data_IF_042520254634
#
_entry.id   IF_042520254634
#
_cell.length_a   1.000
_cell.length_b   1.000
_cell.length_c   1.000
_cell.angle_alpha   90.00
_cell.angle_beta   90.00
_cell.angle_gamma   90.00
#
_symmetry.space_group_name_H-M   'P 1'
#
loop_
_entity.id
_entity.type
_entity.pdbx_description
1 polymer ?
#
# COMPACT_ATOMS: atom_id res chain seq x y z
N UNK A 1 -26.78 42.12 14.58
CA UNK A 1 -26.05 40.76 14.53
C UNK A 1 -26.75 39.77 14.15
N UNK A 2 -26.70 38.88 13.00
CA UNK A 2 -27.38 38.10 12.82
C UNK A 2 -27.43 36.96 13.65
N UNK A 3 -28.39 36.55 14.13
CA UNK A 3 -28.21 35.29 15.35
C UNK A 3 -28.52 34.16 14.25
N UNK A 4 -27.04 33.25 14.48
CA UNK A 4 -27.25 31.64 13.81
C UNK A 4 -28.51 31.03 14.30
N UNK A 5 -29.17 30.69 13.51
CA UNK A 5 -30.03 29.66 13.51
C UNK A 5 -30.28 28.26 14.14
N UNK A 6 -31.01 27.87 15.29
CA UNK A 6 -30.92 26.43 15.80
C UNK A 6 -30.35 25.07 14.76
N UNK A 7 -31.19 25.46 13.43
CA UNK A 7 -30.84 24.25 12.16
C UNK A 7 -29.49 24.49 12.04
N UNK A 8 -28.71 25.70 11.41
CA UNK A 8 -27.28 25.79 11.13
C UNK A 8 -26.17 25.16 12.36
N UNK A 9 -26.50 25.02 13.65
CA UNK A 9 -26.12 24.94 14.75
C UNK A 9 -25.88 23.30 14.38
N UNK A 10 -27.38 22.56 14.46
CA UNK A 10 -27.84 21.23 14.37
C UNK A 10 -26.56 20.25 13.07
N UNK A 11 -26.96 21.27 12.22
CA UNK A 11 -26.17 21.00 10.69
C UNK A 11 -24.87 20.91 11.46
N UNK A 12 -24.14 22.09 11.56
CA UNK A 12 -22.78 22.23 11.92
C UNK A 12 -22.27 20.90 13.04
N UNK A 13 -23.20 20.70 14.39
CA UNK A 13 -22.55 19.75 15.11
C UNK A 13 -22.50 18.18 14.45
N UNK A 14 -23.71 17.85 12.99
CA UNK A 14 -23.99 16.73 12.71
C UNK A 14 -22.50 16.81 11.53
N UNK A 15 -21.91 17.83 10.66
CA UNK A 15 -20.72 17.74 10.03
C UNK A 15 -19.58 17.39 11.02
N UNK A 16 -19.21 17.81 11.79
CA UNK A 16 -18.37 17.63 12.86
C UNK A 16 -18.27 16.46 13.43
N UNK A 17 -19.42 15.84 13.76
CA UNK A 17 -19.49 14.80 14.09
C UNK A 17 -19.01 14.05 13.54
N UNK A 18 -19.67 14.04 11.74
CA UNK A 18 -19.01 13.16 10.96
C UNK A 18 -17.67 12.77 10.18
N UNK A 19 -17.62 14.49 10.55
CA UNK A 19 -15.61 14.42 10.02
C UNK A 19 -15.33 14.09 11.50
N UNK A 20 -14.92 14.19 12.64
CA UNK A 20 -14.64 13.31 13.88
C UNK A 20 -14.56 11.69 13.75
N UNK A 21 -15.75 11.29 13.38
CA UNK A 21 -16.35 10.01 13.50
C UNK A 21 -15.45 9.18 12.30
N UNK A 22 -15.32 10.13 11.32
CA UNK A 22 -14.17 9.67 10.03
C UNK A 22 -12.71 9.31 9.86
N UNK A 23 -12.15 10.69 10.72
CA UNK A 23 -11.09 10.92 11.11
C UNK A 23 -10.45 9.78 12.09
N UNK A 24 -11.16 9.63 13.14
CA UNK A 24 -11.42 8.41 14.33
C UNK A 24 -10.87 6.88 13.69
N UNK A 25 -11.93 6.85 12.95
CA UNK A 25 -11.86 5.49 11.79
C UNK A 25 -10.37 5.20 10.97
N UNK A 26 -10.46 6.46 10.63
CA UNK A 26 -9.30 5.95 9.44
C UNK A 26 -8.48 5.57 10.41
N UNK A 27 -8.10 6.50 11.48
CA UNK A 27 -6.59 6.29 12.60
C UNK A 27 -6.59 4.97 13.03
N UNK A 28 -8.02 4.82 13.78
CA UNK A 28 -7.99 3.51 14.56
C UNK A 28 -7.35 2.33 13.66
N UNK A 29 -8.34 2.24 11.59
CA UNK A 29 -7.63 1.37 11.16
C UNK A 29 -6.08 1.83 10.86
N UNK A 30 -5.68 2.34 10.66
CA UNK A 30 -4.19 3.20 10.41
C UNK A 30 -3.05 1.98 11.11
N UNK A 31 -1.79 2.40 10.83
CA UNK A 31 -0.77 1.49 11.28
C UNK A 31 -0.32 2.32 12.74
N UNK A 32 -0.41 3.60 12.46
CA UNK A 32 0.14 4.38 13.37
C UNK A 32 0.12 4.64 14.35
N UNK A 33 0.73 5.06 15.60
CA UNK A 33 0.08 4.86 17.24
C UNK A 33 -0.36 6.37 17.00
N UNK A 34 -1.14 6.45 18.28
CA UNK A 34 -2.01 7.48 18.54
C UNK A 34 -1.37 9.10 19.13
N UNK A 35 0.08 8.76 19.37
CA UNK A 35 1.33 9.35 19.19
C UNK A 35 1.45 9.40 18.03
N UNK A 36 2.42 8.61 17.49
CA UNK A 36 2.87 9.67 16.27
C UNK A 36 1.82 10.35 15.46
N UNK A 37 0.60 9.99 15.31
CA UNK A 37 -0.49 11.07 14.53
C UNK A 37 -0.66 12.26 15.65
N UNK A 38 -0.87 12.21 16.82
CA UNK A 38 -0.60 13.63 17.53
C UNK A 38 0.70 13.95 17.41
N UNK A 39 1.64 13.57 17.36
CA UNK A 39 3.05 14.35 16.77
C UNK A 39 3.01 14.83 15.22
N UNK A 40 2.78 14.47 14.86
CA UNK A 40 2.42 14.46 12.97
C UNK A 40 1.91 15.74 12.79
N UNK A 41 0.45 16.19 13.61
CA UNK A 41 -0.25 17.00 13.55
C UNK A 41 0.34 18.23 14.58
N UNK A 42 1.41 17.92 15.70
CA UNK A 42 1.86 19.10 16.11
C UNK A 42 0.81 19.37 17.27
N UNK A 43 -0.50 17.74 17.66
CA UNK A 43 -1.03 17.70 18.86
C UNK A 43 -0.33 17.01 19.70
N UNK A 44 -0.83 17.57 21.36
CA UNK A 44 -0.75 16.33 22.53
C UNK A 44 -2.18 15.23 22.15
N UNK A 45 -1.49 13.96 22.84
CA UNK A 45 -2.27 12.50 22.38
C UNK A 45 -4.19 12.78 23.37
N UNK A 46 -3.98 13.86 24.37
CA UNK A 46 -5.29 14.56 25.12
C UNK A 46 -6.05 15.11 23.91
N UNK A 47 -5.37 15.81 23.22
CA UNK A 47 -5.99 17.09 22.36
C UNK A 47 -6.41 15.81 20.91
N UNK A 48 -5.86 15.25 20.65
CA UNK A 48 -6.20 13.84 19.59
C UNK A 48 -7.38 13.22 19.86
N UNK A 49 -6.97 12.79 21.24
CA UNK A 49 -8.16 12.11 21.47
C UNK A 49 -9.78 12.72 21.91
N UNK A 50 -9.81 13.90 22.40
CA UNK A 50 -10.40 15.40 22.30
C UNK A 50 -11.49 15.05 20.96
N UNK A 51 -10.61 15.52 19.71
CA UNK A 51 -11.10 15.56 18.35
C UNK A 51 -11.86 14.41 17.79
N UNK A 52 -11.07 13.13 18.03
CA UNK A 52 -11.47 11.04 18.18
C UNK A 52 -12.81 11.68 18.63
N UNK A 53 -12.91 11.80 20.14
CA UNK A 53 -14.34 11.96 20.73
C UNK A 53 -15.36 12.70 20.20
N UNK A 54 -15.08 13.53 18.99
CA UNK A 54 -16.56 14.68 18.63
C UNK A 54 -16.40 16.03 19.28
N UNK A 55 -15.75 15.88 20.88
CA UNK A 55 -15.91 17.07 22.14
C UNK A 55 -15.03 18.14 21.20
N UNK A 56 -13.76 18.20 20.08
CA UNK A 56 -13.39 19.17 19.05
C UNK A 56 -13.26 18.87 17.64
N UNK A 57 -13.60 19.56 16.98
CA UNK A 57 -13.90 19.21 15.30
C UNK A 57 -11.70 18.89 15.14
N UNK A 58 -12.07 18.19 14.03
CA UNK A 58 -10.98 18.44 13.11
C UNK A 58 -11.18 19.60 12.36
N UNK A 59 -9.76 20.16 12.14
CA UNK A 59 -9.22 21.26 11.35
C UNK A 59 -9.44 20.39 9.84
N UNK A 60 -9.60 21.09 8.44
CA UNK A 60 -9.41 20.44 7.26
C UNK A 60 -8.15 20.43 7.50
N UNK A 61 -7.09 20.79 7.72
CA UNK A 61 -5.69 20.72 7.63
C UNK A 61 -5.51 19.80 8.27
N UNK A 62 -5.91 19.54 9.55
CA UNK A 62 -5.33 18.22 9.86
C UNK A 62 -6.22 17.27 9.70
N UNK A 63 -7.38 17.15 8.83
CA UNK A 63 -7.47 15.77 8.32
C UNK A 63 -7.16 15.41 6.97
N UNK A 64 -6.55 16.57 6.32
CA UNK A 64 -5.79 16.31 5.01
C UNK A 64 -4.54 16.03 5.15
N UNK A 65 -3.81 15.88 6.37
CA UNK A 65 -2.72 15.96 6.72
C UNK A 65 -2.52 14.21 7.36
N UNK A 66 -3.92 13.69 8.30
CA UNK A 66 -4.12 12.57 8.37
C UNK A 66 -4.16 11.87 7.29
N UNK A 67 -5.07 12.00 6.31
CA UNK A 67 -4.90 11.04 4.76
C UNK A 67 -3.95 11.41 4.48
N UNK A 68 -3.00 12.36 4.45
CA UNK A 68 -1.74 12.02 3.60
C UNK A 68 -0.52 11.46 4.43
N UNK A 69 -0.92 10.92 5.74
CA UNK A 69 0.06 10.40 6.67
C UNK A 69 -0.10 8.62 5.90
N UNK A 70 -1.53 8.58 6.12
CA UNK A 70 -2.64 6.84 5.67
C UNK A 70 -2.22 6.81 4.17
N UNK A 71 -2.07 7.70 3.55
CA UNK A 71 -1.98 7.33 2.15
C UNK A 71 -3.36 6.70 1.44
N UNK A 72 -4.29 7.60 2.05
CA UNK A 72 -5.79 7.77 1.55
C UNK A 72 -6.73 8.91 0.83
N UNK A 73 -6.98 8.86 0.21
CA UNK A 73 -8.00 10.23 -0.35
C UNK A 73 -8.78 10.88 0.61
N UNK A 74 -9.06 12.35 0.52
CA UNK A 74 -9.91 12.79 1.21
C UNK A 74 -11.36 12.12 1.08
N UNK A 75 -11.70 11.82 -0.21
CA UNK A 75 -12.65 11.13 -0.94
C UNK A 75 -12.86 10.16 0.05
N UNK A 76 -12.40 8.85 -0.03
CA UNK A 76 -12.29 7.63 0.71
C UNK A 76 -11.89 7.67 2.50
N UNK A 77 -11.63 8.87 2.47
CA UNK A 77 -11.67 9.20 3.81
C UNK A 77 -13.51 9.39 3.92
N UNK A 78 -14.11 10.38 3.53
CA UNK A 78 -15.76 10.74 3.72
C UNK A 78 -16.05 8.87 3.80
N UNK A 79 -16.58 8.64 2.78
CA UNK A 79 -17.17 6.94 2.40
C UNK A 79 -16.53 6.00 3.45
N UNK A 80 -15.38 6.18 4.09
CA UNK A 80 -15.30 5.47 5.45
C UNK A 80 -16.08 6.18 6.66
N UNK A 81 -16.43 7.65 6.64
CA UNK A 81 -17.00 8.14 7.76
C UNK A 81 -18.38 7.93 7.26
N UNK A 82 -19.01 7.47 6.77
CA UNK A 82 -20.64 7.44 6.25
C UNK A 82 -20.84 5.26 6.47
N UNK A 83 -20.01 4.66 6.30
CA UNK A 83 -20.19 3.28 6.57
C UNK A 83 -20.87 2.91 7.85
N UNK A 84 -21.45 1.96 8.10
CA UNK A 84 -22.29 1.85 9.41
C UNK A 84 -20.79 0.68 10.15
N UNK A 85 -20.90 0.99 11.46
CA UNK A 85 -20.10 0.38 11.99
C UNK A 85 -19.62 -1.02 11.75
N UNK A 86 -20.66 -1.77 11.15
CA UNK A 86 -20.55 -3.06 10.65
C UNK A 86 -19.76 -3.17 9.52
N UNK A 87 -19.98 -2.22 8.83
CA UNK A 87 -19.20 -2.36 7.11
C UNK A 87 -17.62 -1.83 7.81
N UNK A 88 -17.77 -0.88 8.78
CA UNK A 88 -16.21 -0.51 8.76
C UNK A 88 -15.50 -1.56 9.64
N UNK A 89 -16.35 -2.29 10.85
CA UNK A 89 -15.49 -3.79 11.63
C UNK A 89 -15.58 -4.79 10.50
N UNK A 90 -15.79 -4.74 9.33
CA UNK A 90 -15.66 -5.51 8.04
C UNK A 90 -14.54 -5.29 6.54
N UNK A 91 -14.31 -3.48 7.38
CA UNK A 91 -13.42 -3.08 6.24
C UNK A 91 -12.32 -4.17 5.57
N UNK A 92 -11.94 -3.38 4.38
CA UNK A 92 -10.76 -4.54 3.58
C UNK A 92 -9.87 -4.44 4.40
N UNK A 93 -8.78 -3.59 4.95
CA UNK A 93 -8.13 -3.72 5.59
C UNK A 93 -7.70 -4.68 6.87
N UNK A 94 -8.96 -4.95 7.66
CA UNK A 94 -8.73 -6.16 8.63
C UNK A 94 -8.92 -7.38 8.18
N UNK A 95 -9.63 -7.68 6.95
CA UNK A 95 -9.59 -8.82 6.22
C UNK A 95 -8.34 -9.16 5.71
N UNK A 96 -7.54 -7.84 5.16
CA UNK A 96 -6.10 -8.34 4.08
C UNK A 96 -5.31 -8.42 5.13
N UNK A 97 -5.04 -7.74 5.98
CA UNK A 97 -4.32 -8.20 7.92
C UNK A 97 -4.50 -9.67 7.90
N UNK A 98 -5.72 -10.30 7.77
CA UNK A 98 -6.04 -11.51 8.26
C UNK A 98 -5.69 -12.69 7.32
N UNK A 99 -5.85 -11.97 5.76
CA UNK A 99 -5.41 -12.95 4.66
C UNK A 99 -4.35 -13.36 4.51
N UNK A 100 -3.57 -12.25 4.91
CA UNK A 100 -1.74 -12.28 4.95
C UNK A 100 -1.52 -13.19 5.88
N UNK A 101 -1.83 -12.49 7.17
CA UNK A 101 -0.94 -13.17 8.24
C UNK A 101 -1.57 -15.01 8.23
N UNK A 102 -2.30 -15.11 8.07
CA UNK A 102 -3.39 -16.53 7.70
C UNK A 102 -2.06 -17.35 6.58
N UNK A 103 -2.02 -16.91 5.76
CA UNK A 103 -1.36 -17.23 3.95
C UNK A 103 0.32 -17.35 5.20
N UNK A 104 0.22 -16.24 5.20
CA UNK A 104 2.22 -16.50 6.52
C UNK A 104 1.88 -17.49 7.14
N UNK A 105 0.94 -17.57 7.71
CA UNK A 105 1.13 -18.46 9.26
C UNK A 105 1.13 -20.09 8.49
N UNK A 106 0.58 -20.07 7.71
CA UNK A 106 0.67 -21.41 6.49
C UNK A 106 1.90 -21.96 5.65
N UNK A 107 2.42 -20.85 5.53
CA UNK A 107 3.84 -21.24 4.68
C UNK A 107 4.76 -21.27 6.33
N UNK A 108 4.88 -20.68 7.71
CA UNK A 108 5.37 -21.15 8.54
C UNK A 108 5.33 -22.51 9.00
N UNK A 109 4.16 -23.03 8.62
CA UNK A 109 3.86 -24.27 8.95
C UNK A 109 4.65 -25.29 7.98
N UNK A 110 4.04 -25.33 6.94
CA UNK A 110 4.60 -26.32 5.80
C UNK A 110 5.84 -26.37 5.38
N UNK A 111 6.84 -24.89 5.37
CA UNK A 111 8.07 -24.79 4.76
C UNK A 111 9.12 -24.84 5.62
N UNK A 112 8.69 -24.43 7.04
CA UNK A 112 9.39 -24.34 8.46
C UNK A 112 9.36 -25.57 9.37
N UNK A 113 8.46 -25.91 9.48
CA UNK A 113 7.68 -27.24 10.36
C UNK A 113 7.50 -26.65 11.47
N UNK A 114 6.69 -25.60 11.62
CA UNK A 114 7.06 -24.56 12.78
C UNK A 114 5.23 -24.94 13.07
N UNK A 115 4.99 -25.35 14.75
CA UNK A 115 3.57 -25.72 15.31
C UNK A 115 2.87 -23.92 15.76
N UNK A 116 1.86 -23.73 15.52
CA UNK A 116 1.13 -22.77 15.89
C UNK A 116 1.54 -22.60 17.31
N UNK A 117 1.51 -23.76 18.37
CA UNK A 117 2.54 -22.97 19.57
C UNK A 117 3.62 -22.06 18.69
N UNK A 118 4.54 -22.58 18.71
CA UNK A 118 5.43 -22.30 18.52
C UNK A 118 5.64 -20.80 17.84
N UNK A 119 4.79 -20.32 16.78
CA UNK A 119 4.28 -19.19 16.06
C UNK A 119 3.80 -18.49 16.99
N UNK A 120 3.03 -19.01 17.63
CA UNK A 120 2.74 -17.54 19.24
C UNK A 120 3.76 -17.38 20.55
N UNK A 121 4.66 -18.25 19.80
CA UNK A 121 5.77 -17.69 21.15
C UNK A 121 6.69 -16.47 20.03
N UNK A 122 6.78 -16.37 19.56
CA UNK A 122 7.30 -16.00 18.62
C UNK A 122 6.64 -14.36 18.19
N UNK A 123 5.46 -14.46 18.09
CA UNK A 123 4.58 -13.24 17.93
C UNK A 123 4.05 -12.79 19.30
N UNK A 124 4.72 -13.50 20.51
CA UNK A 124 4.29 -12.68 21.93
C UNK A 124 2.91 -12.89 22.29
N UNK A 125 2.27 -14.10 21.81
CA UNK A 125 1.08 -14.20 21.83
C UNK A 125 0.91 -15.27 22.66
N UNK A 126 -0.78 -15.79 22.73
CA UNK A 126 -1.43 -16.87 22.79
C UNK A 126 -1.47 -18.08 21.75
N UNK A 127 -1.38 -19.31 21.27
CA UNK A 127 -2.10 -20.33 20.71
C UNK A 127 -3.43 -19.93 20.41
N UNK A 128 -4.08 -19.88 21.68
CA UNK A 128 -5.47 -19.36 21.30
C UNK A 128 -5.98 -17.98 20.87
N UNK A 129 -4.98 -16.79 20.94
CA UNK A 129 -5.22 -15.63 19.94
C UNK A 129 -5.08 -15.75 18.45
N UNK A 130 -4.08 -16.56 18.29
CA UNK A 130 -3.42 -16.87 17.17
C UNK A 130 -4.48 -17.85 16.03
N UNK A 131 -4.99 -18.86 16.59
CA UNK A 131 -6.65 -19.27 16.15
C UNK A 131 -8.00 -19.01 16.64
N UNK A 132 -8.23 -17.80 17.03
CA UNK A 132 -9.05 -16.74 17.06
C UNK A 132 -8.61 -15.84 15.81
N UNK A 133 -7.85 -14.97 16.36
CA UNK A 133 -7.73 -14.27 14.70
C UNK A 133 -7.38 -14.70 13.12
N UNK A 134 -6.95 -16.27 12.71
CA UNK A 134 -7.08 -16.94 11.63
C UNK A 134 -8.80 -17.24 11.45
N UNK A 135 -9.65 -17.61 12.34
CA UNK A 135 -11.19 -17.59 12.18
C UNK A 135 -11.88 -16.21 12.15
N UNK A 136 -10.79 -14.75 12.35
CA UNK A 136 -11.72 -13.71 12.32
C UNK A 136 -12.36 -13.48 13.57
N UNK A 137 -12.23 -14.10 14.50
CA UNK A 137 -13.26 -13.94 15.89
C UNK A 137 -11.87 -13.14 16.73
N UNK A 138 -10.80 -12.56 15.99
CA UNK A 138 -9.56 -11.24 17.05
C UNK A 138 -9.36 -10.76 15.79
N UNK A 139 -9.24 -9.63 15.89
CA UNK A 139 -8.76 -8.28 14.82
C UNK A 139 -7.29 -8.60 14.65
N UNK A 140 -6.46 -7.70 13.71
CA UNK A 140 -5.21 -7.42 13.69
C UNK A 140 -5.68 -5.72 13.83
N UNK A 141 -5.01 -5.19 14.42
CA UNK A 141 -5.04 -3.59 14.85
C UNK A 141 -3.27 -3.27 14.34
N UNK A 142 -3.59 -1.97 13.85
CA UNK A 142 -2.13 -1.91 13.14
C UNK A 142 -0.87 -1.91 14.13
N UNK A 143 -1.15 -1.59 15.31
CA UNK A 143 -0.04 -1.92 16.43
C UNK A 143 0.66 -3.28 16.33
N UNK A 144 -0.72 -3.95 16.40
CA UNK A 144 -0.29 -5.36 16.35
C UNK A 144 0.53 -5.99 14.87
N UNK A 145 0.21 -5.83 14.17
CA UNK A 145 0.26 -5.64 13.21
C UNK A 145 1.91 -5.48 13.07
N UNK A 146 2.48 -4.31 13.20
CA UNK A 146 3.48 -3.73 13.39
C UNK A 146 4.64 -5.09 14.02
N UNK A 147 4.02 -5.51 15.24
CA UNK A 147 4.79 -5.84 16.61
C UNK A 147 4.87 -7.43 15.46
N UNK A 148 4.26 -7.99 15.09
CA UNK A 148 4.31 -9.49 14.33
C UNK A 148 4.67 -9.28 13.04
N UNK A 149 4.79 -7.72 12.51
CA UNK A 149 5.73 -8.16 11.21
C UNK A 149 7.38 -7.79 11.93
N UNK A 150 7.74 -7.35 12.81
CA UNK A 150 9.04 -7.31 13.44
C UNK A 150 9.48 -8.59 13.78
N UNK A 151 8.45 -9.31 14.41
CA UNK A 151 9.14 -10.64 14.91
C UNK A 151 8.82 -11.31 13.84
N UNK A 152 8.01 -11.61 13.06
CA UNK A 152 8.37 -12.83 11.85
C UNK A 152 9.15 -12.37 10.86
N UNK A 153 9.88 -11.22 10.85
CA UNK A 153 10.87 -10.78 10.20
C UNK A 153 10.32 -9.74 8.70
N UNK A 154 9.27 -9.89 8.87
CA UNK A 154 8.41 -9.28 7.30
C UNK A 154 9.11 -7.70 7.26
N UNK A 155 8.80 -7.57 5.93
CA UNK A 155 8.89 -6.41 5.68
C UNK A 155 7.73 -5.09 6.28
N UNK A 156 8.24 -3.93 6.19
CA UNK A 156 6.78 -3.03 6.66
C UNK A 156 5.83 -2.72 6.10
N UNK A 157 4.55 -2.91 6.48
CA UNK A 157 3.34 -2.47 5.68
C UNK A 157 2.68 -3.93 5.18
N UNK A 158 3.44 -5.22 5.52
CA UNK A 158 3.55 -6.74 4.43
C UNK A 158 1.82 -7.26 5.23
N UNK A 159 1.63 -6.60 6.09
CA UNK A 159 0.47 -7.10 6.51
C UNK A 159 -0.67 -6.24 5.93
N UNK A 160 -0.82 -5.03 5.92
CA UNK A 160 -1.59 -4.21 5.68
C UNK A 160 -1.77 -4.25 3.66
N UNK A 161 -0.97 -4.88 3.04
CA UNK A 161 -1.21 -5.34 1.56
C UNK A 161 -2.50 -5.66 1.16
N UNK A 162 -2.62 -5.19 0.17
CA UNK A 162 -4.04 -6.11 -0.71
C UNK A 162 -3.63 -7.29 -0.80
N UNK A 163 -4.24 -8.40 -0.78
CA UNK A 163 -3.60 -10.15 -0.86
C UNK A 163 -3.46 -10.10 -2.50
N UNK A 164 -2.57 -10.41 -2.85
CA UNK A 164 -1.82 -10.97 -3.64
C UNK A 164 -1.36 -10.10 -4.65
N UNK A 165 -1.14 -8.36 -4.00
CA UNK A 165 -0.09 -7.01 -4.64
C UNK A 165 1.32 -7.51 -3.53
N UNK A 166 2.15 -7.38 -4.87
CA UNK A 166 3.75 -7.14 -4.35
C UNK A 166 4.18 -6.04 -3.38
N UNK A 167 4.98 -6.85 -2.62
CA UNK A 167 5.23 -5.50 -1.85
C UNK A 167 5.62 -3.97 -2.43
N UNK A 168 5.66 -2.58 -1.82
CA UNK A 168 5.71 -1.04 -2.72
C UNK A 168 6.61 -1.46 -3.00
N UNK A 169 7.94 -1.57 -2.53
CA UNK A 169 9.07 -1.82 -2.65
C UNK A 169 9.47 -2.58 -4.15
N UNK A 170 8.65 -3.78 -4.56
CA UNK A 170 8.85 -4.45 -5.45
C UNK A 170 7.79 -4.16 -6.32
N UNK A 171 6.99 -3.34 -6.44
CA UNK A 171 5.65 -3.07 -7.49
C UNK A 171 6.40 -2.62 -8.29
N UNK A 172 6.07 -2.98 -9.73
CA UNK A 172 6.72 -2.11 -10.61
C UNK A 172 5.92 -0.74 -10.89
N UNK A 173 6.39 0.19 -11.16
CA UNK A 173 6.07 1.97 -11.47
C UNK A 173 5.55 1.42 -12.66
N UNK A 174 4.32 1.31 -13.18
CA UNK A 174 3.26 0.81 -14.10
C UNK A 174 3.64 2.47 -15.21
N UNK A 175 3.51 3.38 -14.53
CA UNK A 175 3.96 4.93 -14.86
C UNK A 175 4.75 4.69 -15.88
N UNK A 176 6.13 4.81 -14.88
CA UNK A 176 7.76 4.12 -15.29
C UNK A 176 7.63 3.14 -16.95
N UNK A 177 6.98 2.20 -16.48
CA UNK A 177 7.12 1.39 -17.82
C UNK A 177 6.27 1.99 -19.18
N UNK A 178 4.80 2.77 -18.97
CA UNK A 178 4.20 3.51 -20.24
C UNK A 178 5.65 4.36 -20.70
N UNK A 179 5.99 5.51 -19.44
CA UNK A 179 6.75 6.14 -20.58
C UNK A 179 8.29 5.87 -20.71
N UNK A 180 8.95 4.44 -20.38
CA UNK A 180 10.09 3.59 -20.52
C UNK A 180 9.53 3.05 -21.65
N UNK A 181 8.36 2.68 -22.17
CA UNK A 181 8.32 1.80 -23.69
C UNK A 181 8.17 2.86 -24.54
N UNK A 182 7.42 4.37 -24.44
CA UNK A 182 7.13 5.61 -25.09
C UNK A 182 8.16 5.73 -25.55
N UNK A 183 9.46 5.91 -25.04
CA UNK A 183 10.51 6.57 -25.14
C UNK A 183 11.52 5.62 -26.08
N UNK A 184 11.29 4.51 -25.96
CA UNK A 184 12.46 3.38 -26.55
C UNK A 184 11.44 3.61 -28.03
N UNK A 185 10.11 3.16 -28.28
CA UNK A 185 9.49 3.58 -29.45
C UNK A 185 9.86 4.53 -30.03
N UNK A 186 10.03 6.03 -29.45
CA UNK A 186 10.56 7.60 -30.41
C UNK A 186 11.76 7.26 -30.39
N UNK A 187 12.51 6.68 -29.71
CA UNK A 187 14.00 6.25 -30.32
C UNK A 187 14.21 5.34 -31.28
N UNK A 188 13.79 4.38 -31.46
CA UNK A 188 13.40 3.62 -32.58
C UNK A 188 12.91 4.25 -34.05
N UNK A 189 12.00 5.08 -33.95
CA UNK A 189 11.42 5.89 -34.78
C UNK A 189 12.15 7.04 -35.17
N UNK A 190 13.10 7.61 -34.57
CA UNK A 190 13.81 8.98 -34.55
C UNK A 190 15.12 8.26 -35.32
N UNK A 191 15.41 7.02 -35.18
CA UNK A 191 16.54 5.87 -36.16
C UNK A 191 16.24 5.37 -37.57
N UNK A 192 14.73 6.05 -37.67
CA UNK A 192 14.41 5.38 -39.00
C UNK A 192 13.77 4.29 -39.34
N UNK A 193 13.72 3.43 -38.23
CA UNK A 193 12.80 2.42 -38.34
C UNK A 193 11.13 2.65 -38.38
N UNK A 194 10.63 2.10 -39.04
CA UNK A 194 8.64 2.16 -39.36
C UNK A 194 8.60 0.84 -38.97
N UNK A 195 8.19 0.74 -37.08
CA UNK A 195 8.02 -0.70 -36.70
C UNK A 195 6.48 -0.37 -36.34
N UNK A 196 5.71 -1.47 -36.44
CA UNK A 196 4.40 -1.93 -35.87
C UNK A 196 4.34 -1.76 -34.66
N UNK A 197 4.07 -0.57 -33.89
CA UNK A 197 3.39 -0.12 -32.48
C UNK A 197 3.39 -1.66 -32.09
N UNK A 198 1.69 -1.53 -32.71
CA UNK A 198 0.76 -2.95 -31.67
C UNK A 198 1.47 -4.13 -31.28
N UNK A 199 2.52 -4.70 -32.77
CA UNK A 199 3.70 -5.71 -32.07
C UNK A 199 4.57 -5.28 -31.42
N UNK A 200 4.99 -4.50 -31.22
CA UNK A 200 6.33 -4.00 -30.81
C UNK A 200 6.10 -3.49 -29.44
N UNK A 201 5.11 -2.84 -29.23
CA UNK A 201 4.71 -2.32 -27.74
C UNK A 201 4.69 -3.22 -26.07
N UNK A 202 4.33 -4.86 -26.96
CA UNK A 202 3.77 -5.69 -25.52
C UNK A 202 5.42 -6.54 -24.85
N UNK A 203 6.29 -6.97 -25.86
CA UNK A 203 7.91 -6.86 -26.01
C UNK A 203 8.25 -5.76 -25.47
N UNK A 204 8.14 -4.76 -25.86
CA UNK A 204 9.11 -3.38 -24.62
C UNK A 204 8.50 -3.77 -23.50
N UNK A 205 7.29 -3.47 -23.08
CA UNK A 205 6.45 -3.51 -21.76
C UNK A 205 6.75 -5.14 -21.20
N UNK A 206 6.66 -6.38 -21.64
CA UNK A 206 7.55 -7.37 -20.94
C UNK A 206 8.60 -7.27 -20.69
N UNK A 207 9.68 -6.89 -21.14
CA UNK A 207 11.17 -6.26 -21.56
C UNK A 207 11.30 -5.68 -20.04
N UNK A 208 10.97 -4.54 -20.27
CA UNK A 208 10.66 -3.57 -19.28
C UNK A 208 9.84 -4.18 -17.51
N UNK A 209 9.14 -4.85 -17.46
CA UNK A 209 8.22 -5.17 -16.36
C UNK A 209 9.23 -6.33 -15.65
N UNK A 210 10.11 -7.28 -16.88
CA UNK A 210 10.66 -8.41 -16.25
C UNK A 210 12.49 -7.82 -15.31
N UNK A 211 12.52 -6.30 -16.34
CA UNK A 211 13.64 -5.91 -15.76
C UNK A 211 13.60 -5.23 -13.91
N UNK A 212 12.54 -4.58 -14.37
CA UNK A 212 11.93 -3.86 -12.98
C UNK A 212 11.33 -5.51 -11.87
N UNK A 213 10.88 -6.12 -11.96
CA UNK A 213 10.68 -7.56 -11.60
C UNK A 213 12.29 -7.85 -10.87
N UNK A 214 13.03 -7.78 -11.58
CA UNK A 214 14.29 -8.01 -11.34
C UNK A 214 15.19 -7.07 -10.46
N UNK A 215 14.77 -5.72 -10.72
CA UNK A 215 15.06 -4.67 -9.44
C UNK A 215 14.81 -4.57 -8.14
N UNK A 216 13.47 -5.23 -8.48
CA UNK A 216 12.17 -5.33 -7.23
C UNK A 216 13.19 -6.60 -6.26
N UNK A 217 13.76 -7.75 -6.90
CA UNK A 217 14.04 -8.85 -5.94
C UNK A 217 15.37 -8.49 -5.68
N UNK A 218 16.27 -7.07 -5.73
CA UNK A 218 17.48 -7.46 -5.22
C UNK A 218 17.91 -6.30 -3.95
N UNK A 219 17.59 -6.91 -2.58
CA UNK A 219 17.71 -6.13 -1.58
C UNK A 219 19.11 -5.39 -2.05
N UNK A 220 18.66 -3.65 -1.84
CA UNK A 220 19.65 -2.83 -2.16
C UNK A 220 19.94 -2.17 -3.47
N UNK A 221 19.23 -0.80 -3.70
CA UNK A 221 19.23 -0.25 -5.02
C UNK A 221 20.35 0.48 -5.38
N UNK A 222 21.09 -0.34 -5.65
CA UNK A 222 22.30 1.01 -6.71
C UNK A 222 22.15 1.24 -8.04
N UNK A 223 21.50 2.34 -8.14
CA UNK A 223 20.81 2.75 -9.69
C UNK A 223 22.39 3.16 -10.78
N UNK A 224 23.45 3.12 -10.43
CA UNK A 224 24.26 2.97 -11.55
C UNK A 224 25.07 1.58 -12.28
N UNK A 225 24.92 0.56 -11.27
CA UNK A 225 24.89 -1.10 -11.58
C UNK A 225 23.83 -1.49 -12.74
N UNK A 226 22.51 -0.61 -11.92
CA UNK A 226 21.44 -1.54 -12.66
C UNK A 226 21.18 -0.77 -13.93
N UNK A 227 21.89 0.63 -14.18
CA UNK A 227 21.81 1.27 -15.51
C UNK A 227 22.71 0.56 -16.33
N UNK A 228 23.93 0.02 -15.96
CA UNK A 228 24.53 -0.51 -16.94
C UNK A 228 24.23 -1.95 -17.69
N UNK A 229 24.10 -2.72 -16.60
CA UNK A 229 22.66 -4.28 -17.08
C UNK A 229 21.37 -4.12 -17.52
N UNK A 230 21.19 -2.94 -18.16
CA UNK A 230 19.90 -2.27 -18.15
C UNK A 230 20.46 -2.15 -19.77
N UNK A 231 21.34 -1.45 -20.02
CA UNK A 231 21.81 -1.02 -21.63
C UNK A 231 22.34 -2.15 -21.85
N UNK A 232 23.37 -3.09 -20.97
CA UNK A 232 23.90 -4.47 -22.11
C UNK A 232 22.33 -5.13 -22.14
N UNK A 233 21.16 -5.22 -21.46
CA UNK A 233 20.41 -6.31 -22.09
C UNK A 233 19.59 -4.98 -22.85
N UNK A 234 19.44 -4.20 -22.92
CA UNK A 234 18.95 -3.44 -23.92
C UNK A 234 19.64 -3.54 -25.20
N UNK A 235 21.32 -3.45 -25.53
CA UNK A 235 21.75 -4.13 -26.75
C UNK A 235 21.59 -5.40 -27.40
N UNK A 236 21.66 -6.45 -26.09
CA UNK A 236 21.15 -7.86 -26.51
C UNK A 236 20.09 -7.80 -27.37
N UNK A 237 18.64 -7.23 -26.75
CA UNK A 237 17.72 -7.18 -27.57
C UNK A 237 17.92 -6.55 -28.91
N UNK A 238 18.48 -5.37 -28.81
CA UNK A 238 18.71 -4.72 -30.23
C UNK A 238 19.37 -5.46 -31.25
N UNK A 239 20.52 -6.54 -30.66
CA UNK A 239 21.90 -7.41 -31.97
C UNK A 239 19.98 -8.62 -32.17
N UNK A 240 19.53 -9.35 -30.69
CA UNK A 240 18.62 -10.28 -31.60
C UNK A 240 17.55 -10.07 -32.52
N UNK A 241 16.96 -8.47 -31.72
CA UNK A 241 15.68 -7.77 -33.37
C UNK A 241 16.36 -7.75 -34.41
N UNK A 242 17.99 -7.39 -34.81
CA UNK A 242 18.91 -7.61 -35.63
C UNK A 242 19.04 -8.63 -36.26
N UNK A 243 19.34 -9.71 -35.63
CA UNK A 243 19.51 -11.20 -35.84
C UNK A 243 18.27 -12.14 -36.30
N UNK A 244 17.25 -12.02 -35.75
CA UNK A 244 15.34 -12.75 -36.27
C UNK A 244 15.32 -12.28 -37.29
N UNK A 245 16.27 -10.91 -37.91
CA UNK A 245 15.83 -10.32 -39.08
C UNK A 245 16.76 -10.72 -40.34
N UNK A 246 16.17 -12.01 -41.35
CA UNK A 246 16.23 -12.17 -42.34
C UNK A 246 16.16 -10.87 -43.59
N UNK A 247 15.52 -9.62 -42.91
CA UNK A 247 14.36 -8.46 -43.17
C UNK A 247 15.57 -7.18 -43.88
N UNK A 248 16.55 -7.68 -43.78
CA UNK A 248 17.52 -6.87 -44.29
C UNK A 248 18.16 -7.19 -45.76
N UNK A 249 17.13 -7.38 -46.85
CA UNK A 249 17.88 -7.56 -48.12
C UNK A 249 17.07 -6.25 -49.18
N UNK A 250 17.82 -5.18 -49.36
CA UNK A 250 17.97 -4.15 -49.78
C UNK A 250 16.99 -3.11 -49.04
#
# INVERSE_FOLDING_TARGET
>A
MPSVTPLENEVLESTKGACSLAMQRIINASRYEKSDVAEYLGLSTVALDRRMRGAVSFALEEAMLICRLIDITLQDALKIGDMSDEEFQNAWIFQWRRQNFTKHIAHLEADKGLTQGRIAEICGHSQSWISRVLSGKAKLIGRVCRVLEQRLDLPEEWLDRKPLSPPKGQQVNTDLISKTSSQLLGAVKQAGFDVDSDLLVPYLTAVVQLYNARVAVRDGFDPKTDAAQFQSIFEQLTMQLKMKEGLWKF
#
